data_IF_820088959055
#
_entry.id   IF_820088959055
#
_cell.length_a   1.000
_cell.length_b   1.000
_cell.length_c   1.000
_cell.angle_alpha   90.00
_cell.angle_beta   90.00
_cell.angle_gamma   90.00
#
_symmetry.space_group_name_H-M   'P 1'
#
loop_
_entity.id
_entity.type
_entity.pdbx_description
1 polymer ?
#
# COMPACT_ATOMS: atom_id res chain seq x y z
N UNK A 1 -40.81 7.17 -21.12
CA UNK A 1 -40.03 6.75 -21.96
C UNK A 1 -40.29 8.46 -23.37
N UNK A 2 -38.67 8.52 -23.91
CA UNK A 2 -38.57 8.21 -24.84
C UNK A 2 -37.16 7.53 -25.22
N UNK A 3 -37.24 6.19 -25.66
CA UNK A 3 -36.81 5.91 -26.95
C UNK A 3 -34.98 5.72 -26.64
N UNK A 4 -34.61 4.83 -26.40
CA UNK A 4 -32.89 4.28 -26.78
C UNK A 4 -32.84 3.52 -28.06
N UNK A 5 -32.52 4.23 -28.86
CA UNK A 5 -32.13 3.50 -30.05
C UNK A 5 -30.72 2.75 -29.74
N UNK A 6 -31.10 1.18 -30.15
CA UNK A 6 -29.91 0.40 -30.70
C UNK A 6 -29.37 0.82 -32.07
N UNK A 7 -28.24 1.37 -31.95
CA UNK A 7 -27.08 0.77 -33.18
C UNK A 7 -26.22 -0.08 -32.89
N UNK A 8 -26.24 -1.59 -32.77
CA UNK A 8 -25.32 -2.76 -33.43
C UNK A 8 -25.60 -3.06 -34.83
N UNK A 9 -24.16 -2.81 -34.99
CA UNK A 9 -23.74 -3.71 -36.43
C UNK A 9 -22.44 -2.41 -36.75
N UNK A 10 -20.96 -2.87 -36.77
CA UNK A 10 -20.23 -4.44 -36.98
C UNK A 10 -19.50 -3.95 -38.48
N UNK A 11 -18.12 -3.84 -38.49
CA UNK A 11 -17.69 -4.76 -39.34
C UNK A 11 -16.41 -5.12 -38.91
N UNK A 12 -16.47 -5.83 -38.39
CA UNK A 12 -14.88 -6.51 -38.35
C UNK A 12 -14.06 -6.66 -39.67
N UNK A 13 -12.42 -6.49 -39.10
CA UNK A 13 -11.61 -6.81 -40.13
C UNK A 13 -10.18 -6.60 -39.24
N UNK A 14 -9.47 -7.88 -39.20
CA UNK A 14 -8.48 -8.22 -39.53
C UNK A 14 -7.27 -7.11 -38.74
N UNK A 15 -6.98 -7.97 -37.88
CA UNK A 15 -5.10 -8.07 -36.73
C UNK A 15 -4.94 -8.94 -37.17
N UNK A 16 -4.47 -9.19 -38.42
CA UNK A 16 -2.59 -10.03 -38.27
C UNK A 16 -1.83 -8.83 -38.22
N UNK A 17 -1.18 -8.92 -37.06
CA UNK A 17 0.48 -8.96 -37.05
C UNK A 17 0.97 -8.95 -35.42
N UNK A 18 1.16 -10.76 -35.49
CA UNK A 18 2.16 -10.56 -34.48
C UNK A 18 2.76 -9.82 -32.87
N UNK A 19 2.17 -10.89 -32.04
CA UNK A 19 2.54 -10.84 -30.80
C UNK A 19 3.81 -10.97 -30.52
N UNK A 20 4.54 -10.10 -29.70
CA UNK A 20 6.05 -10.17 -29.64
C UNK A 20 5.96 -10.96 -27.68
N UNK A 21 5.74 -12.18 -28.03
CA UNK A 21 5.47 -12.72 -26.74
C UNK A 21 7.00 -13.09 -26.38
N UNK A 22 7.51 -12.77 -25.53
CA UNK A 22 9.00 -12.97 -24.70
C UNK A 22 8.70 -14.05 -24.78
N UNK A 23 8.61 -15.40 -25.01
CA UNK A 23 8.90 -16.90 -24.52
C UNK A 23 10.36 -17.06 -24.09
N UNK A 24 10.38 -17.36 -22.64
CA UNK A 24 11.60 -18.00 -22.56
C UNK A 24 12.05 -19.19 -23.12
N UNK A 25 12.61 -19.19 -24.09
CA UNK A 25 13.49 -20.24 -24.65
C UNK A 25 13.70 -20.90 -23.84
N UNK A 26 13.37 -22.40 -23.71
CA UNK A 26 13.78 -23.69 -23.34
C UNK A 26 14.42 -23.86 -24.64
N UNK A 27 15.77 -23.80 -24.34
CA UNK A 27 16.76 -24.38 -25.68
C UNK A 27 17.10 -26.03 -25.06
N UNK A 28 16.08 -27.04 -25.56
CA UNK A 28 16.75 -28.52 -25.42
C UNK A 28 17.91 -28.26 -26.48
N UNK A 29 18.97 -28.50 -26.14
CA UNK A 29 20.36 -28.84 -26.79
C UNK A 29 20.55 -30.59 -26.20
N UNK A 30 20.48 -31.24 -26.83
CA UNK A 30 20.30 -32.78 -27.13
C UNK A 30 22.04 -32.81 -27.26
N UNK A 31 23.07 -32.42 -26.78
CA UNK A 31 24.11 -32.58 -27.27
C UNK A 31 25.85 -32.45 -26.42
N UNK A 32 26.48 -33.31 -26.27
CA UNK A 32 27.42 -33.63 -25.90
C UNK A 32 27.92 -33.42 -24.47
N UNK A 33 28.10 -34.10 -23.17
CA UNK A 33 29.00 -34.21 -22.40
C UNK A 33 30.11 -33.47 -22.61
N UNK A 34 30.43 -32.23 -21.97
CA UNK A 34 31.87 -31.66 -21.74
C UNK A 34 32.10 -30.93 -20.63
N UNK A 35 32.27 -32.04 -19.09
CA UNK A 35 33.10 -31.73 -17.90
C UNK A 35 33.70 -30.47 -18.04
N UNK A 36 32.70 -29.23 -17.59
CA UNK A 36 33.11 -27.83 -17.18
C UNK A 36 32.62 -28.08 -15.84
N UNK A 37 33.37 -28.18 -14.75
CA UNK A 37 33.12 -27.77 -13.59
C UNK A 37 32.62 -26.55 -13.15
N UNK A 38 31.14 -26.42 -13.24
CA UNK A 38 30.41 -25.12 -12.91
C UNK A 38 30.87 -24.68 -11.40
N UNK A 39 32.07 -23.90 -10.95
CA UNK A 39 32.23 -23.17 -9.89
C UNK A 39 30.29 -21.72 -9.85
N UNK A 40 30.33 -22.27 -8.90
CA UNK A 40 28.46 -21.02 -9.01
C UNK A 40 29.57 -20.62 -7.61
N UNK A 41 30.20 -19.15 -8.64
CA UNK A 41 30.66 -17.93 -7.96
C UNK A 41 29.42 -17.36 -7.54
N UNK A 42 28.77 -17.08 -5.85
CA UNK A 42 28.07 -16.43 -5.24
C UNK A 42 28.13 -15.31 -6.28
N UNK A 43 26.98 -14.67 -6.60
CA UNK A 43 26.79 -13.09 -6.65
C UNK A 43 26.01 -12.66 -5.63
N UNK A 44 26.65 -11.97 -4.23
CA UNK A 44 26.25 -11.18 -3.94
C UNK A 44 25.42 -9.69 -3.95
N UNK A 45 27.12 -9.21 -4.17
CA UNK A 45 27.20 -7.75 -4.38
C UNK A 45 25.91 -7.24 -5.51
N UNK A 46 25.88 -7.72 -6.55
CA UNK A 46 24.99 -7.28 -7.74
C UNK A 46 23.38 -7.58 -7.28
N UNK A 47 23.17 -8.90 -6.44
CA UNK A 47 21.72 -8.69 -6.15
C UNK A 47 21.26 -7.65 -5.00
N UNK A 48 22.30 -7.40 -4.03
CA UNK A 48 22.19 -6.56 -2.85
C UNK A 48 22.43 -5.07 -3.54
N UNK A 49 22.92 -4.65 -4.10
CA UNK A 49 23.02 -3.54 -5.04
C UNK A 49 21.33 -3.47 -5.84
N UNK A 50 20.72 -4.11 -6.48
CA UNK A 50 19.42 -3.93 -7.08
C UNK A 50 18.35 -3.94 -6.31
N UNK A 51 18.69 -4.77 -4.93
CA UNK A 51 17.68 -4.60 -3.83
C UNK A 51 17.88 -3.02 -2.98
N UNK A 52 19.01 -2.41 -2.94
CA UNK A 52 19.25 -0.94 -2.04
C UNK A 52 19.00 -0.32 -3.08
N UNK A 53 19.03 -0.11 -4.64
CA UNK A 53 18.54 0.47 -5.96
C UNK A 53 17.22 1.01 -4.98
N UNK A 54 15.88 -0.77 -5.62
CA UNK A 54 14.68 -0.35 -5.14
C UNK A 54 14.36 0.04 -3.97
N UNK A 55 14.95 -0.37 -3.27
CA UNK A 55 14.41 0.33 -2.05
C UNK A 55 15.04 1.90 -1.71
N UNK A 56 16.00 2.71 -2.78
CA UNK A 56 15.81 3.68 -2.61
C UNK A 56 15.22 4.56 -3.59
N UNK A 57 14.64 4.32 -4.43
CA UNK A 57 13.43 4.27 -5.24
C UNK A 57 12.04 4.12 -4.92
N UNK A 58 11.67 3.68 -4.06
CA UNK A 58 10.73 2.99 -3.14
C UNK A 58 10.56 3.92 -2.00
N UNK A 59 11.75 4.30 -1.32
CA UNK A 59 11.51 5.30 -0.20
C UNK A 59 11.50 7.04 -1.00
N UNK A 60 12.21 6.95 -2.26
CA UNK A 60 11.62 8.31 -2.81
C UNK A 60 10.60 8.75 -2.98
N UNK A 61 9.61 7.62 -4.01
CA UNK A 61 8.69 7.18 -3.99
C UNK A 61 7.16 7.65 -2.89
N UNK A 62 7.83 6.86 -1.75
CA UNK A 62 7.09 7.29 -0.53
C UNK A 62 6.99 8.84 -0.16
N UNK A 63 8.19 9.27 0.16
CA UNK A 63 8.71 10.65 0.28
C UNK A 63 7.64 11.56 -0.48
N UNK A 64 8.01 11.48 -1.99
CA UNK A 64 7.00 12.30 -2.72
C UNK A 64 5.50 12.38 -2.70
N UNK A 65 4.78 11.15 -2.28
CA UNK A 65 3.46 10.79 -2.02
C UNK A 65 3.44 12.19 -1.02
N UNK A 66 3.78 11.63 0.12
CA UNK A 66 3.65 12.22 1.28
C UNK A 66 3.75 13.86 1.25
N UNK A 67 4.86 14.00 0.28
CA UNK A 67 4.93 15.68 0.07
C UNK A 67 3.62 16.14 -0.33
N UNK A 68 2.94 15.29 -1.70
CA UNK A 68 2.26 15.88 -2.24
C UNK A 68 0.84 16.27 -1.27
N UNK A 69 0.54 15.75 -0.06
CA UNK A 69 -0.71 15.84 1.01
C UNK A 69 0.17 17.01 2.13
N UNK A 70 1.43 17.55 1.80
CA UNK A 70 1.89 18.03 3.20
C UNK A 70 2.13 17.34 4.00
N UNK A 71 2.33 16.10 4.35
CA UNK A 71 2.77 14.92 5.37
C UNK A 71 4.05 15.10 5.65
N UNK A 72 4.30 15.17 7.07
CA UNK A 72 6.09 15.47 7.55
C UNK A 72 5.91 13.96 8.22
N UNK A 73 7.09 13.75 8.68
CA UNK A 73 7.85 12.37 9.62
C UNK A 73 7.20 12.80 10.95
N UNK A 74 7.25 13.43 11.54
CA UNK A 74 6.32 13.89 13.13
C UNK A 74 5.06 13.94 13.02
N UNK A 75 4.64 13.63 11.87
CA UNK A 75 2.64 13.58 11.79
C UNK A 75 2.35 11.90 12.44
N UNK A 76 1.38 11.97 13.03
CA UNK A 76 1.06 10.79 13.60
C UNK A 76 0.11 9.78 12.88
N UNK A 77 0.16 8.41 12.61
CA UNK A 77 -0.93 7.71 11.66
C UNK A 77 -1.67 7.56 13.06
N UNK A 78 -2.90 7.20 12.66
CA UNK A 78 -4.12 6.69 13.72
C UNK A 78 -5.71 5.93 13.23
N UNK A 79 -5.90 5.00 14.09
CA UNK A 79 -7.05 4.35 13.25
C UNK A 79 -7.98 3.70 14.66
N UNK A 80 -9.48 3.74 14.47
CA UNK A 80 -9.47 2.90 15.77
C UNK A 80 -9.64 1.23 15.33
N UNK A 81 -9.50 0.27 15.86
CA UNK A 81 -9.13 -1.18 15.81
C UNK A 81 -10.01 -1.69 17.35
N UNK A 82 -10.72 -2.76 16.82
CA UNK A 82 -10.93 -3.86 18.20
C UNK A 82 -9.58 -3.99 19.18
N UNK A 83 -10.01 -4.81 19.81
CA UNK A 83 -8.89 -4.78 21.34
C UNK A 83 -8.25 -6.14 20.52
N UNK A 84 -9.09 -6.95 19.95
CA UNK A 84 -8.92 -8.25 20.05
C UNK A 84 -7.28 -8.76 18.67
N UNK A 85 -7.65 -6.97 17.78
CA UNK A 85 -6.59 -7.59 16.81
C UNK A 85 -5.33 -6.46 17.22
N UNK A 86 -5.18 -6.11 18.64
CA UNK A 86 -4.32 -5.28 19.32
C UNK A 86 -3.15 -6.38 20.19
N UNK A 87 -2.33 -6.44 20.37
CA UNK A 87 -1.29 -6.73 21.17
C UNK A 87 -1.37 -5.63 21.91
N UNK A 88 -2.46 -5.57 23.24
CA UNK A 88 -2.04 -4.72 24.35
C UNK A 88 -1.24 -4.98 25.10
N UNK A 89 -0.05 -6.21 25.22
CA UNK A 89 0.79 -6.15 26.49
C UNK A 89 1.87 -5.48 25.83
N UNK A 90 2.24 -5.88 24.56
CA UNK A 90 3.57 -5.47 23.71
C UNK A 90 3.29 -4.09 22.82
N UNK A 91 2.00 -3.41 23.63
CA UNK A 91 1.15 -2.61 22.37
C UNK A 91 1.97 -2.67 21.01
N UNK A 92 1.49 -3.89 20.38
CA UNK A 92 1.76 -3.59 18.87
C UNK A 92 0.54 -4.60 17.58
N UNK A 93 0.23 -3.88 16.58
CA UNK A 93 -0.65 -4.51 15.60
C UNK A 93 0.53 -4.96 14.87
N UNK A 94 -0.72 -5.61 13.53
CA UNK A 94 -0.08 -5.96 12.21
C UNK A 94 -1.40 -5.93 11.28
N UNK A 95 -0.67 -5.53 10.17
CA UNK A 95 -2.10 -5.51 8.85
C UNK A 95 -2.35 -6.95 8.43
N UNK A 96 -3.16 -7.24 7.33
CA UNK A 96 -3.53 -8.23 6.48
C UNK A 96 -3.92 -7.71 5.24
N UNK A 97 -3.80 -8.74 4.25
CA UNK A 97 -3.73 -8.65 2.69
C UNK A 97 -5.12 -8.50 2.44
N UNK A 98 -6.36 -9.13 3.25
CA UNK A 98 -7.87 -9.02 2.24
C UNK A 98 -8.63 -7.39 2.89
N UNK A 99 -7.94 -6.18 2.39
CA UNK A 99 -8.20 -4.89 2.59
C UNK A 99 -8.92 -4.58 1.53
N UNK A 100 -10.28 -3.49 1.60
CA UNK A 100 -11.21 -3.79 0.82
C UNK A 100 -10.93 -2.05 0.17
N UNK A 101 -9.97 -1.50 0.39
CA UNK A 101 -9.91 -0.07 0.06
C UNK A 101 -9.59 0.12 -1.50
N UNK A 102 -9.83 1.41 -1.98
CA UNK A 102 -9.43 1.25 -3.70
C UNK A 102 -8.02 2.38 -3.42
N UNK A 103 -7.25 2.50 -3.61
CA UNK A 103 -6.14 3.59 -3.85
C UNK A 103 -5.10 4.09 -5.22
N UNK A 104 -4.49 4.83 -4.95
CA UNK A 104 -3.63 5.46 -5.92
C UNK A 104 -2.49 4.66 -5.49
N UNK A 105 -1.66 3.93 -6.50
CA UNK A 105 -0.40 3.79 -6.87
C UNK A 105 0.83 3.95 -7.64
N UNK A 106 1.35 5.16 -6.74
CA UNK A 106 2.85 5.69 -7.41
C UNK A 106 3.56 5.20 -7.59
N UNK A 107 3.92 3.78 -7.11
CA UNK A 107 5.07 2.68 -6.96
C UNK A 107 5.19 2.04 -8.64
N UNK A 108 4.01 1.93 -9.33
CA UNK A 108 3.15 1.84 -10.64
C UNK A 108 2.95 3.02 -11.71
N UNK A 109 3.36 3.96 -11.58
CA UNK A 109 3.02 4.90 -12.63
C UNK A 109 2.57 4.55 -13.82
N UNK A 110 1.03 5.43 -14.30
CA UNK A 110 1.28 5.18 -15.96
C UNK A 110 0.90 6.48 -17.03
N UNK A 111 0.96 6.73 -17.89
CA UNK A 111 1.50 7.79 -18.58
C UNK A 111 -0.01 7.92 -18.81
N UNK A 112 -0.99 8.88 -18.73
CA UNK A 112 -2.19 9.42 -19.21
C UNK A 112 -2.04 9.40 -20.79
N UNK A 113 -3.32 9.93 -21.72
CA UNK A 113 -3.41 10.58 -23.00
C UNK A 113 -2.63 11.52 -23.51
N UNK A 114 -1.88 12.21 -22.36
CA UNK A 114 -1.12 13.88 -21.99
C UNK A 114 0.56 13.36 -21.71
N UNK A 115 0.39 11.66 -21.77
CA UNK A 115 2.29 12.09 -21.85
C UNK A 115 2.30 11.49 -20.42
N UNK A 116 1.57 12.37 -19.33
CA UNK A 116 2.13 12.79 -18.22
C UNK A 116 2.07 11.89 -17.33
N UNK A 117 3.14 11.36 -16.13
CA UNK A 117 2.87 10.31 -15.83
C UNK A 117 1.73 10.70 -14.46
N UNK A 118 1.08 9.04 -13.85
CA UNK A 118 -0.54 9.42 -13.11
C UNK A 118 -0.06 8.51 -12.35
N UNK A 119 0.08 8.37 -11.16
CA UNK A 119 -0.65 7.12 -10.05
C UNK A 119 -1.41 6.58 -10.37
N UNK A 120 -1.69 4.91 -10.39
CA UNK A 120 -2.68 4.04 -11.16
C UNK A 120 -3.67 3.70 -9.98
N UNK A 121 -5.34 3.78 -10.01
CA UNK A 121 -6.30 3.51 -9.37
C UNK A 121 -6.01 2.10 -9.39
N UNK A 122 -6.21 0.99 -7.95
CA UNK A 122 -5.86 -0.03 -7.76
C UNK A 122 -6.58 -0.41 -6.20
N UNK A 123 -6.77 -2.05 -6.31
CA UNK A 123 -7.23 -2.56 -4.73
C UNK A 123 -6.08 -2.78 -4.27
N UNK A 124 -6.70 -1.99 -2.43
CA UNK A 124 -5.34 -2.49 -1.91
C UNK A 124 -4.44 -3.83 -1.60
N UNK A 125 -5.80 -4.92 -1.27
CA UNK A 125 -5.93 -5.71 -1.53
C UNK A 125 -5.09 -6.89 -2.55
N UNK A 126 -4.69 -6.59 -3.70
CA UNK A 126 -4.18 -6.78 -4.98
C UNK A 126 -2.96 -6.44 -4.67
N UNK A 127 -2.23 -5.02 -4.46
CA UNK A 127 -0.68 -4.51 -3.90
C UNK A 127 -0.45 -5.62 -2.62
N UNK A 128 -1.26 -5.77 -1.84
CA UNK A 128 -0.87 -6.45 -0.22
C UNK A 128 -0.10 -8.11 -0.97
N UNK A 129 -1.01 -8.38 -1.83
CA UNK A 129 -0.98 -9.98 -2.25
C UNK A 129 0.38 -10.17 -2.98
N UNK A 130 0.37 -9.02 -4.21
CA UNK A 130 1.23 -9.27 -5.25
C UNK A 130 2.81 -8.74 -4.46
N UNK A 131 2.98 -7.98 -3.47
CA UNK A 131 4.22 -7.47 -2.92
C UNK A 131 4.44 -8.20 -1.64
N UNK A 132 3.57 -9.73 -1.31
CA UNK A 132 3.64 -9.93 -0.26
C UNK A 132 3.40 -9.21 1.52
N UNK A 133 3.20 -8.58 1.53
CA UNK A 133 2.98 -7.00 2.09
C UNK A 133 1.71 -7.30 2.84
N UNK A 134 1.66 -6.89 4.42
CA UNK A 134 0.68 -6.56 5.22
C UNK A 134 -0.03 -5.23 4.89
N UNK A 135 -1.42 -4.84 4.96
CA UNK A 135 -1.54 -3.57 4.53
C UNK A 135 -2.92 -2.91 6.06
N UNK A 136 -2.47 -1.53 6.38
CA UNK A 136 -3.26 -1.22 7.85
C UNK A 136 -4.00 -0.15 6.82
N UNK A 137 -5.15 0.96 7.33
CA UNK A 137 -5.80 1.94 6.96
C UNK A 137 -5.41 2.80 7.90
N UNK A 138 -5.18 3.99 7.75
CA UNK A 138 -4.83 5.06 8.60
C UNK A 138 -4.97 6.39 8.37
N UNK A 139 -5.73 6.88 9.12
CA UNK A 139 -5.92 8.75 9.05
C UNK A 139 -4.50 9.02 9.48
N UNK A 140 -3.68 10.18 8.63
CA UNK A 140 -2.62 10.83 8.71
C UNK A 140 -2.87 12.53 9.24
N UNK A 141 -2.38 12.82 9.88
CA UNK A 141 -2.81 14.24 10.30
C UNK A 141 -1.77 14.36 11.73
N UNK A 142 -1.28 15.76 12.06
CA UNK A 142 -0.52 16.82 12.95
C UNK A 142 -0.58 16.44 13.76
N UNK A 143 -0.07 15.95 15.05
CA UNK A 143 -0.19 15.16 16.44
C UNK A 143 -1.29 15.63 17.08
N UNK A 144 -1.18 17.33 16.92
CA UNK A 144 -1.60 17.96 17.83
C UNK A 144 -3.18 18.12 17.41
N UNK A 145 -3.16 18.21 16.28
CA UNK A 145 -4.76 18.42 15.53
C UNK A 145 -5.44 16.93 16.11
N UNK A 146 -4.51 15.68 16.34
CA UNK A 146 -5.60 14.29 17.04
C UNK A 146 -5.52 14.40 18.29
N UNK A 147 -4.41 14.94 19.03
CA UNK A 147 -4.74 15.32 20.47
C UNK A 147 -5.87 16.00 20.56
N UNK A 148 -5.89 16.95 20.43
CA UNK A 148 -7.19 18.13 20.67
C UNK A 148 -8.47 17.88 20.01
N UNK A 149 -7.96 17.60 18.89
CA UNK A 149 -9.29 17.50 18.67
C UNK A 149 -10.21 16.25 17.80
N UNK A 150 -9.21 14.86 17.96
CA UNK A 150 -9.65 13.76 18.13
C UNK A 150 -9.92 13.06 19.22
N UNK A 151 -9.03 12.64 20.01
CA UNK A 151 -8.74 12.13 21.02
C UNK A 151 -9.39 12.83 22.57
N UNK A 152 -9.74 13.84 22.49
CA UNK A 152 -10.31 14.77 23.47
C UNK A 152 -11.74 15.06 23.20
N UNK A 153 -12.20 15.17 21.97
CA UNK A 153 -13.42 15.36 21.18
C UNK A 153 -14.82 14.61 22.10
N UNK A 154 -15.24 15.34 22.85
CA UNK A 154 -17.05 15.02 23.05
C UNK A 154 -17.42 14.58 21.66
N UNK A 155 -17.66 15.19 20.06
CA UNK A 155 -18.05 15.28 19.07
C UNK A 155 -17.67 14.29 18.08
N UNK A 156 -16.72 13.40 18.55
CA UNK A 156 -15.99 12.61 17.73
C UNK A 156 -16.73 11.74 16.93
N UNK A 157 -17.16 11.63 15.62
CA UNK A 157 -18.52 11.25 15.05
C UNK A 157 -17.73 9.42 14.69
N UNK A 158 -16.74 8.73 15.00
CA UNK A 158 -16.42 7.71 14.73
C UNK A 158 -16.66 6.54 16.41
N UNK A 159 -17.47 7.22 17.31
CA UNK A 159 -18.04 6.58 18.36
C UNK A 159 -18.85 5.22 17.53
N UNK A 160 -19.53 5.89 16.25
CA UNK A 160 -20.25 4.86 15.39
C UNK A 160 -19.21 3.89 14.93
N UNK A 161 -18.25 4.11 14.88
CA UNK A 161 -17.77 2.66 14.36
C UNK A 161 -16.95 1.78 14.97
N UNK A 162 -16.76 2.24 16.53
CA UNK A 162 -16.53 1.26 17.68
C UNK A 162 -17.64 0.49 17.75
N UNK A 163 -17.60 -0.51 17.08
CA UNK A 163 -18.89 -1.87 17.18
C UNK A 163 -18.81 -2.44 18.44
N UNK A 164 -18.10 -2.47 19.34
CA UNK A 164 -17.73 -2.50 20.81
C UNK A 164 -17.28 -2.11 22.01
N UNK A 165 -18.09 -2.49 22.96
CA UNK A 165 -16.94 -1.79 24.43
C UNK A 165 -15.34 -2.18 24.42
N UNK A 166 -15.06 -2.75 23.43
CA UNK A 166 -13.38 -3.30 23.60
C UNK A 166 -12.83 -2.61 22.19
N UNK A 167 -13.06 -1.74 21.69
CA UNK A 167 -12.36 -1.20 20.82
C UNK A 167 -11.25 0.08 21.06
N UNK A 168 -9.90 0.48 20.34
CA UNK A 168 -9.39 1.40 21.13
C UNK A 168 -8.76 2.30 19.44
N UNK A 169 -8.52 3.76 20.02
CA UNK A 169 -7.54 4.37 19.06
C UNK A 169 -6.15 3.58 19.15
N UNK A 170 -5.43 3.55 17.94
CA UNK A 170 -4.09 3.33 17.88
C UNK A 170 -3.47 3.88 16.97
N UNK A 171 -2.34 4.40 17.50
CA UNK A 171 -1.24 5.56 17.14
C UNK A 171 -0.16 5.65 16.89
N UNK A 172 0.42 6.05 15.56
CA UNK A 172 2.11 5.52 15.41
C UNK A 172 2.58 7.06 14.64
N UNK A 173 3.49 7.13 15.41
CA UNK A 173 4.55 8.41 14.12
C UNK A 173 5.24 7.56 12.89
N UNK A 174 4.62 8.80 12.01
CA UNK A 174 4.93 8.44 10.45
C UNK A 174 6.51 7.87 10.68
N UNK A 175 7.06 8.70 11.01
CA UNK A 175 8.66 8.49 11.06
C UNK A 175 8.87 6.99 11.38
N UNK A 176 8.41 6.36 12.30
CA UNK A 176 8.33 4.87 12.66
C UNK A 176 8.19 4.08 12.07
N UNK A 177 7.10 4.41 10.98
CA UNK A 177 6.01 3.54 9.95
C UNK A 177 7.29 3.49 8.49
N UNK A 178 7.70 4.38 8.17
CA UNK A 178 8.92 4.66 7.11
C UNK A 178 10.19 3.94 8.21
N UNK A 179 10.60 4.25 8.97
CA UNK A 179 11.35 3.20 9.16
C UNK A 179 11.78 1.82 9.64
N UNK A 180 10.44 1.07 9.02
CA UNK A 180 9.94 -0.20 9.56
C UNK A 180 9.56 -0.45 7.84
N UNK A 181 9.77 0.31 6.81
CA UNK A 181 10.42 0.19 5.48
C UNK A 181 8.36 0.31 4.95
N UNK A 182 7.56 1.59 5.73
CA UNK A 182 6.39 1.47 5.04
C UNK A 182 6.17 1.91 3.90
N UNK A 183 5.08 1.07 3.01
CA UNK A 183 4.94 2.35 1.47
C UNK A 183 3.46 3.05 1.96
N UNK A 184 3.25 3.72 0.86
CA UNK A 184 1.85 4.74 1.28
C UNK A 184 1.02 4.81 -0.09
N UNK A 185 -0.12 4.34 0.42
CA UNK A 185 -1.24 4.63 -0.79
C UNK A 185 -2.46 5.75 -0.36
N UNK A 186 -2.50 6.75 -1.23
CA UNK A 186 -3.71 7.49 -0.90
C UNK A 186 -5.10 7.11 -0.86
N UNK A 187 -5.60 6.42 -0.08
CA UNK A 187 -6.69 5.75 -0.16
C UNK A 187 -8.11 6.72 -1.15
N UNK A 188 -8.45 6.57 -2.10
CA UNK A 188 -9.52 6.88 -3.04
C UNK A 188 -10.96 6.22 -3.03
N UNK A 189 -11.18 5.30 -1.80
CA UNK A 189 -12.22 5.14 -1.56
C UNK A 189 -12.86 5.45 -0.09
N UNK A 190 -11.74 5.84 0.77
CA UNK A 190 -12.19 6.24 2.56
C UNK A 190 -13.33 7.54 1.99
N UNK A 191 -14.30 7.93 3.05
CA UNK A 191 -14.84 9.15 2.57
C UNK A 191 -14.74 10.04 4.29
N UNK A 192 -14.38 9.30 4.78
CA UNK A 192 -13.99 10.06 6.27
C UNK A 192 -12.67 11.16 5.82
N UNK A 193 -13.26 12.23 6.73
CA UNK A 193 -12.09 13.59 6.15
C UNK A 193 -11.69 14.41 8.16
N UNK A 194 -11.33 12.98 8.54
CA UNK A 194 -10.51 13.62 9.83
C UNK A 194 -9.04 14.01 9.82
N UNK A 195 -8.41 13.83 8.60
CA UNK A 195 -6.86 13.83 8.47
C UNK A 195 -7.14 13.23 6.83
N UNK A 196 -5.63 13.12 5.89
CA UNK A 196 -5.45 12.44 5.29
C UNK A 196 -6.07 10.38 5.21
N UNK A 197 -6.30 10.21 4.17
CA UNK A 197 -6.69 8.85 4.41
C UNK A 197 -5.44 8.04 3.66
N UNK A 198 -4.84 7.12 3.96
CA UNK A 198 -3.82 6.31 3.28
C UNK A 198 -4.03 4.78 3.49
N UNK A 199 -4.01 3.97 2.99
CA UNK A 199 -3.46 2.51 3.28
C UNK A 199 -1.86 2.33 3.19
N UNK A 200 -1.27 2.03 4.49
CA UNK A 200 -0.09 2.11 4.12
C UNK A 200 0.35 0.23 4.41
N UNK A 201 1.55 -0.06 3.65
CA UNK A 201 1.74 -1.50 3.57
C UNK A 201 3.24 -1.62 4.41
N UNK A 202 3.01 -2.80 5.04
CA UNK A 202 4.62 -3.28 5.57
C UNK A 202 4.88 -4.30 5.36
N UNK A 203 6.23 -4.55 5.44
CA UNK A 203 6.76 -6.47 5.52
C UNK A 203 5.91 -7.08 6.46
N UNK A 204 5.76 -8.32 5.67
CA UNK A 204 4.83 -9.37 6.74
C UNK A 204 5.13 -9.91 7.56
N UNK A 205 6.24 -9.33 8.25
CA UNK A 205 7.20 -10.10 9.45
C UNK A 205 6.81 -8.80 10.77
N UNK A 206 6.93 -7.67 9.74
CA UNK A 206 6.45 -6.50 10.46
C UNK A 206 5.28 -6.52 11.48
N UNK A 207 5.68 -6.35 13.11
CA UNK A 207 4.90 -5.75 14.25
C UNK A 207 5.08 -4.17 14.16
N UNK A 208 3.70 -3.10 14.02
CA UNK A 208 4.10 -1.87 14.72
C UNK A 208 3.58 -1.59 15.87
N UNK A 209 4.94 -0.77 16.25
CA UNK A 209 4.51 -0.31 18.20
C UNK A 209 3.38 0.82 17.76
N UNK A 210 2.66 0.73 18.10
CA UNK A 210 1.40 1.94 18.45
C UNK A 210 1.48 2.47 20.32
N UNK A 211 1.20 3.65 19.86
CA UNK A 211 0.20 4.24 21.33
C UNK A 211 -0.71 3.57 21.24
N UNK A 212 -1.55 3.25 22.40
CA UNK A 212 -3.08 2.73 22.87
C UNK A 212 -4.05 3.86 23.54
N UNK A 213 -4.97 4.45 22.81
CA UNK A 213 -6.33 5.08 23.77
C UNK A 213 -7.25 4.68 23.80
N UNK A 214 -7.46 3.95 24.72
CA UNK A 214 -9.11 3.31 24.72
C UNK A 214 -10.68 3.82 24.58
N UNK A 215 -11.18 3.99 24.00
CA UNK A 215 -12.33 4.37 23.99
C UNK A 215 -13.20 4.81 24.65
N UNK A 216 -13.83 4.18 25.52
CA UNK A 216 -14.08 3.99 27.13
C UNK A 216 -13.06 3.77 28.32
N UNK A 217 -13.23 5.11 29.27
CA UNK A 217 -12.19 4.45 30.16
C UNK A 217 -12.95 3.86 31.13
#
# INVERSE_FOLDING_TARGET
MPIIKNCLSSISNILRNEKTSYSLIKTEQTGKLLNRKITTTPTPAKLLSYRNADLIKENYITEKVLSIFNIKRDFVAVRIQSNQFTDLKNKTIQGHKDTVAKVIDWYNPQKNAFGIMMGTPRRSADIAKEESRNALNFMIMEKDTFNEKILNSNANLQKKYGTTENSSWVSASVGSLLDKGAKVYPDISCSLRLGEPFIITLPETVRLDVNIHPLKK
#
